data_IF_642567111786
#
_entry.id   IF_642567111786
#
_cell.length_a   1.000
_cell.length_b   1.000
_cell.length_c   1.000
_cell.angle_alpha   90.00
_cell.angle_beta   90.00
_cell.angle_gamma   90.00
#
_symmetry.space_group_name_H-M   'P 1'
#
loop_
_entity.id
_entity.type
_entity.pdbx_description
1 polymer ?
#
# COMPACT_ATOMS: atom_id res chain seq x y z
N UNK A 1 26.67 10.41 31.54
CA UNK A 1 25.85 10.20 30.27
C UNK A 1 24.38 9.27 30.94
N UNK A 2 23.87 9.65 30.64
CA UNK A 2 22.32 9.36 30.93
C UNK A 2 21.80 8.43 29.67
N UNK A 3 21.39 7.38 29.77
CA UNK A 3 21.25 6.64 28.23
C UNK A 3 19.64 6.98 27.79
N UNK A 4 19.79 7.63 26.69
CA UNK A 4 18.43 7.86 26.10
C UNK A 4 17.72 6.20 25.86
N UNK A 5 17.92 5.24 26.13
CA UNK A 5 17.19 3.95 25.53
C UNK A 5 15.79 3.76 26.53
N UNK A 6 15.93 4.82 27.70
CA UNK A 6 14.70 4.93 28.90
C UNK A 6 13.94 5.66 29.20
N UNK A 7 13.78 6.85 27.80
CA UNK A 7 13.51 8.19 28.41
C UNK A 7 12.25 7.87 27.50
N UNK A 8 11.45 6.72 27.91
CA UNK A 8 9.95 6.89 27.72
C UNK A 8 9.15 8.53 27.58
N UNK A 9 9.59 9.08 26.25
CA UNK A 9 8.69 10.41 26.60
C UNK A 9 7.17 10.56 26.65
N UNK A 10 6.71 9.34 26.35
CA UNK A 10 5.51 9.24 26.48
C UNK A 10 4.63 8.16 27.40
N UNK A 11 4.88 8.06 28.27
CA UNK A 11 4.00 7.37 30.05
C UNK A 11 2.89 7.81 29.20
N UNK A 12 2.06 7.25 28.56
CA UNK A 12 0.31 7.16 29.05
C UNK A 12 0.06 7.09 29.91
N UNK A 13 -0.36 7.83 30.73
CA UNK A 13 -0.99 7.88 32.45
C UNK A 13 -2.47 7.63 31.99
N UNK A 14 -2.89 6.72 32.40
CA UNK A 14 -4.52 6.51 32.71
C UNK A 14 -5.13 7.60 33.08
N UNK A 15 -6.74 7.68 33.61
CA UNK A 15 -7.32 9.01 33.60
C UNK A 15 -7.18 9.01 35.85
N UNK A 16 -6.55 8.32 35.96
CA UNK A 16 -6.27 7.86 37.44
C UNK A 16 -4.51 8.48 37.37
N UNK A 17 -3.95 8.53 36.80
CA UNK A 17 -2.51 9.13 36.77
C UNK A 17 -1.62 7.78 37.14
N UNK A 18 -2.16 6.57 37.07
CA UNK A 18 -1.22 4.99 37.55
C UNK A 18 -0.51 4.92 35.29
N UNK A 19 0.41 4.65 35.29
CA UNK A 19 1.32 3.91 34.30
C UNK A 19 0.37 2.73 33.81
N UNK A 20 0.00 3.12 32.45
CA UNK A 20 -0.81 2.00 31.72
C UNK A 20 0.06 0.50 31.44
N UNK A 21 -0.23 -0.06 31.76
CA UNK A 21 0.16 -1.53 31.90
C UNK A 21 0.53 -1.93 29.91
N UNK A 22 1.72 -2.89 29.65
CA UNK A 22 1.89 -3.17 29.10
C UNK A 22 0.73 -4.22 27.90
N UNK A 23 -0.04 -4.84 28.64
CA UNK A 23 -1.13 -5.43 28.25
C UNK A 23 -1.76 -4.54 27.87
N UNK A 24 -2.50 -3.53 28.91
CA UNK A 24 -3.59 -2.64 28.42
C UNK A 24 -3.00 -2.31 27.25
N UNK A 25 -1.99 -1.91 26.94
CA UNK A 25 -0.90 -0.98 25.89
C UNK A 25 -1.91 -2.07 23.97
N UNK A 26 -1.46 -3.34 24.79
CA UNK A 26 -1.42 -4.49 23.54
C UNK A 26 -2.79 -4.53 23.27
N UNK A 27 -4.13 -4.31 24.28
CA UNK A 27 -5.62 -4.53 24.22
C UNK A 27 -5.89 -3.20 23.49
N UNK A 28 -5.46 -2.08 23.90
CA UNK A 28 -5.65 -0.83 23.09
C UNK A 28 -5.45 -0.76 21.82
N UNK A 29 -3.84 -1.17 21.50
CA UNK A 29 -3.33 -1.09 20.17
C UNK A 29 -4.80 -2.09 19.03
N UNK A 30 -4.62 -3.31 19.56
CA UNK A 30 -5.28 -4.21 19.26
C UNK A 30 -6.90 -3.76 19.17
N UNK A 31 -7.97 -2.94 20.04
CA UNK A 31 -9.04 -2.77 19.96
C UNK A 31 -8.92 -0.87 18.97
N UNK A 32 -8.25 -0.59 19.15
CA UNK A 32 -8.06 0.64 18.03
C UNK A 32 -7.83 -0.17 16.89
N UNK A 33 -9.09 0.09 15.72
CA UNK A 33 -9.21 -0.34 14.30
C UNK A 33 -7.30 0.42 14.07
N UNK A 34 -6.60 -0.01 13.44
CA UNK A 34 -5.29 -0.07 12.99
C UNK A 34 -5.73 1.09 12.05
N UNK A 35 -5.85 2.36 11.97
CA UNK A 35 -6.16 3.16 10.91
C UNK A 35 -5.31 2.47 9.54
N UNK A 36 -6.03 1.74 9.22
CA UNK A 36 -5.43 1.03 7.69
C UNK A 36 -6.05 1.96 7.09
N UNK A 37 -4.96 3.01 6.50
CA UNK A 37 -4.51 3.37 5.29
C UNK A 37 -5.13 2.72 4.78
N UNK A 38 -5.66 2.64 3.55
CA UNK A 38 -5.83 1.59 2.37
C UNK A 38 -4.78 1.50 1.33
N UNK A 39 -3.64 2.16 2.12
CA UNK A 39 -2.20 1.97 1.23
C UNK A 39 -1.64 2.94 2.15
N UNK A 40 -0.64 2.43 2.36
CA UNK A 40 0.60 2.55 3.07
C UNK A 40 1.18 3.80 2.57
N UNK A 41 2.21 4.86 2.85
CA UNK A 41 2.96 6.17 2.44
C UNK A 41 3.75 5.63 1.47
N UNK A 42 4.47 4.68 1.44
CA UNK A 42 5.25 4.12 0.70
C UNK A 42 4.69 3.30 -0.87
N UNK A 43 3.43 3.07 -1.06
CA UNK A 43 2.42 2.38 -1.99
C UNK A 43 1.91 3.63 -2.72
N UNK A 44 1.58 4.40 -1.69
CA UNK A 44 1.20 5.63 -2.60
C UNK A 44 2.61 6.25 -3.05
N UNK A 45 3.35 6.50 -2.75
CA UNK A 45 4.89 6.82 -3.68
C UNK A 45 4.44 5.97 -4.82
N UNK A 46 5.12 4.64 -4.70
CA UNK A 46 5.04 4.04 -5.63
C UNK A 46 3.78 4.71 -6.78
N UNK A 47 2.57 4.33 -6.48
CA UNK A 47 1.32 4.75 -7.22
C UNK A 47 1.60 6.27 -7.74
N UNK A 48 2.21 7.08 -7.36
CA UNK A 48 2.31 8.48 -8.26
C UNK A 48 3.90 8.55 -8.23
N UNK A 49 4.85 7.84 -8.08
CA UNK A 49 6.02 7.35 -9.32
C UNK A 49 5.60 6.89 -10.95
N UNK A 50 4.35 5.55 -10.49
CA UNK A 50 4.34 5.07 -11.64
C UNK A 50 3.68 5.78 -13.15
N UNK A 51 2.41 6.47 -12.28
CA UNK A 51 1.73 7.76 -12.83
C UNK A 51 2.50 8.51 -13.38
N UNK A 52 3.32 9.02 -12.93
CA UNK A 52 4.61 10.61 -13.40
C UNK A 52 5.44 9.47 -14.77
N UNK A 53 6.18 8.29 -14.65
CA UNK A 53 6.50 7.32 -15.53
C UNK A 53 5.58 7.34 -16.65
N UNK A 54 4.44 6.81 -16.70
CA UNK A 54 3.56 6.51 -17.34
C UNK A 54 3.12 7.96 -18.42
N UNK A 55 3.11 8.93 -17.47
CA UNK A 55 2.75 10.08 -18.40
C UNK A 55 3.97 10.89 -19.47
N UNK A 56 5.33 10.78 -18.81
CA UNK A 56 6.98 10.75 -19.29
C UNK A 56 6.82 9.80 -20.74
N UNK A 57 6.42 8.53 -20.14
CA UNK A 57 6.35 7.41 -21.60
C UNK A 57 5.83 7.91 -22.78
N UNK A 58 3.61 8.74 -21.79
CA UNK A 58 3.47 8.90 -23.13
C UNK A 58 3.74 10.41 -24.30
N UNK A 59 4.28 10.83 -23.95
CA UNK A 59 5.55 12.13 -24.21
C UNK A 59 6.27 11.44 -25.63
N UNK A 60 7.24 10.51 -24.94
CA UNK A 60 8.49 9.43 -25.12
C UNK A 60 8.44 8.62 -26.41
N UNK A 61 6.93 7.85 -26.40
CA UNK A 61 6.41 6.80 -27.36
C UNK A 61 7.20 4.71 -27.20
N UNK A 62 7.51 5.08 -25.39
CA UNK A 62 8.44 3.84 -25.37
C UNK A 62 7.19 2.84 -25.01
N UNK A 63 6.87 2.16 -26.19
CA UNK A 63 5.61 1.36 -25.51
C UNK A 63 6.19 0.38 -24.60
N UNK A 64 6.81 -0.53 -24.49
CA UNK A 64 7.03 -1.19 -23.17
C UNK A 64 6.39 -1.26 -21.92
N UNK A 65 7.56 0.40 -21.35
CA UNK A 65 7.68 1.11 -20.03
C UNK A 65 5.84 1.35 -19.60
N UNK A 66 5.13 1.65 -20.83
CA UNK A 66 3.83 2.35 -20.82
C UNK A 66 3.10 0.97 -19.96
N UNK A 67 3.05 -0.16 -20.93
CA UNK A 67 2.31 -1.53 -20.55
C UNK A 67 2.89 -1.66 -18.70
N UNK A 68 3.94 -1.98 -18.23
CA UNK A 68 4.56 -1.86 -17.25
C UNK A 68 4.01 -1.35 -16.20
N UNK A 69 3.87 -0.02 -16.40
CA UNK A 69 3.59 0.97 -15.50
C UNK A 69 1.81 0.90 -15.41
N UNK A 70 1.02 0.59 -16.26
CA UNK A 70 -0.43 0.64 -16.64
C UNK A 70 -0.44 -0.68 -15.66
N UNK A 71 -0.12 -2.15 -16.29
CA UNK A 71 0.06 -3.34 -15.05
C UNK A 71 0.37 -3.04 -13.43
N UNK A 72 1.04 -2.18 -13.28
CA UNK A 72 1.49 -2.16 -12.19
C UNK A 72 0.53 -1.44 -11.43
N UNK A 73 -0.07 -0.27 -11.79
CA UNK A 73 -1.46 0.37 -11.99
C UNK A 73 -2.72 -0.32 -11.61
N UNK A 74 -2.62 -1.42 -12.06
CA UNK A 74 -3.94 -2.20 -12.49
C UNK A 74 -3.61 -3.57 -10.88
N UNK A 75 -2.48 -3.76 -10.49
CA UNK A 75 -2.26 -4.56 -9.87
C UNK A 75 -2.49 -3.39 -8.47
N UNK A 76 -2.14 -2.59 -8.18
CA UNK A 76 -2.38 -1.23 -7.08
C UNK A 76 -4.29 -1.20 -6.96
N UNK A 77 -4.58 -1.19 -7.90
CA UNK A 77 -6.33 -1.12 -8.21
C UNK A 77 -7.03 -2.29 -6.95
N UNK A 78 -6.40 -2.85 -6.45
CA UNK A 78 -7.16 -4.42 -6.00
C UNK A 78 -7.49 -4.02 -4.52
N UNK A 79 -7.11 -3.59 -3.56
CA UNK A 79 -7.63 -2.89 -2.66
C UNK A 79 -8.63 -1.52 -2.82
N UNK A 80 -8.87 -0.89 -3.88
CA UNK A 80 -9.98 0.07 -4.13
C UNK A 80 -11.18 -1.03 -4.43
N UNK A 81 -10.78 -2.04 -5.40
CA UNK A 81 -11.82 -3.10 -5.94
C UNK A 81 -12.77 -3.80 -4.67
N UNK A 82 -11.90 -4.22 -3.96
CA UNK A 82 -12.14 -4.86 -2.46
C UNK A 82 -13.27 -3.56 -1.81
N UNK A 83 -12.64 -2.59 -1.85
CA UNK A 83 -13.61 -1.90 -1.11
C UNK A 83 -15.16 -1.07 -1.62
N UNK A 84 -15.00 -0.96 -2.94
CA UNK A 84 -16.04 -0.34 -3.68
C UNK A 84 -16.98 -1.59 -4.00
N UNK A 85 -16.63 -2.96 -3.88
CA UNK A 85 -17.77 -3.92 -5.00
C UNK A 85 -18.26 -5.01 -3.71
N UNK A 86 -17.87 -4.55 -2.29
CA UNK A 86 -18.47 -5.48 -1.24
C UNK A 86 -18.03 -7.42 -1.52
N UNK A 87 -18.75 -7.81 -1.58
CA UNK A 87 -18.88 -9.47 -1.66
C UNK A 87 -18.53 -10.22 -3.20
N UNK A 88 -18.40 -9.07 -4.04
CA UNK A 88 -18.13 -9.55 -5.57
C UNK A 88 -16.70 -8.66 -5.76
N UNK A 89 -16.21 -7.81 -4.92
CA UNK A 89 -14.78 -7.13 -5.00
C UNK A 89 -13.60 -8.33 -4.74
N UNK A 90 -13.86 -9.34 -3.94
CA UNK A 90 -13.05 -10.64 -4.24
C UNK A 90 -12.81 -11.00 -5.36
N UNK A 91 -13.89 -11.52 -6.34
CA UNK A 91 -13.76 -11.81 -7.42
C UNK A 91 -12.48 -10.77 -8.81
N UNK A 92 -13.39 -9.94 -8.34
CA UNK A 92 -12.82 -8.57 -9.88
C UNK A 92 -11.26 -7.95 -9.48
N UNK A 93 -10.98 -8.08 -7.37
CA UNK A 93 -9.30 -8.16 -7.18
C UNK A 93 -8.59 -9.16 -8.00
N UNK A 94 -8.94 -10.31 -7.41
CA UNK A 94 -8.17 -11.95 -8.25
C UNK A 94 -8.30 -11.90 -9.83
N UNK A 95 -9.23 -11.13 -10.39
CA UNK A 95 -9.38 -10.67 -12.07
C UNK A 95 -8.34 -10.13 -12.15
N UNK A 96 -7.93 -8.60 -11.57
CA UNK A 96 -7.27 -7.30 -11.56
C UNK A 96 -5.87 -8.20 -11.34
N UNK A 97 -5.79 -8.91 -10.38
CA UNK A 97 -4.73 -9.28 -9.84
C UNK A 97 -4.08 -10.51 -11.37
N UNK A 98 -4.90 -11.45 -12.04
CA UNK A 98 -4.44 -11.76 -12.81
C UNK A 98 -4.04 -11.03 -13.99
N UNK A 99 -4.82 -10.51 -14.76
CA UNK A 99 -4.94 -9.37 -15.58
C UNK A 99 -3.59 -8.20 -15.80
N UNK A 100 -2.71 -8.01 -14.39
CA UNK A 100 -1.89 -7.12 -14.38
C UNK A 100 -0.88 -7.90 -14.36
N UNK A 101 -0.26 -9.19 -13.95
CA UNK A 101 0.39 -10.25 -13.89
C UNK A 101 0.95 -10.52 -15.64
N UNK A 102 -0.26 -11.12 -16.32
CA UNK A 102 -0.49 -11.24 -17.72
C UNK A 102 0.15 -9.94 -18.40
N UNK A 103 -0.90 -9.35 -18.24
CA UNK A 103 0.07 -7.76 -19.36
C UNK A 103 1.74 -7.25 -18.58
N UNK A 104 1.97 -7.54 -17.50
CA UNK A 104 3.27 -7.12 -17.09
C UNK A 104 4.56 -8.31 -17.46
N UNK A 105 4.05 -9.69 -17.86
CA UNK A 105 4.77 -10.45 -18.12
C UNK A 105 4.75 -10.68 -19.85
N UNK A 106 3.31 -10.37 -20.48
CA UNK A 106 3.49 -9.61 -22.09
C UNK A 106 4.32 -8.27 -22.44
N UNK A 107 4.35 -7.40 -21.62
CA UNK A 107 4.98 -6.24 -21.74
C UNK A 107 6.47 -6.61 -21.75
N UNK A 108 6.52 -7.15 -20.71
CA UNK A 108 8.49 -8.09 -20.33
C UNK A 108 8.88 -8.59 -21.56
N UNK A 109 8.46 -9.20 -22.44
CA UNK A 109 8.45 -10.13 -23.35
C UNK A 109 8.84 -9.37 -24.62
N UNK A 110 7.99 -8.12 -24.92
CA UNK A 110 7.91 -7.32 -25.76
C UNK A 110 9.37 -6.25 -25.99
N UNK A 111 9.52 -6.51 -24.73
CA UNK A 111 11.28 -5.46 -24.28
C UNK A 111 12.15 -6.10 -25.09
N UNK A 112 12.28 -7.11 -25.13
CA UNK A 112 13.34 -7.96 -25.30
C UNK A 112 12.71 -8.49 -26.80
N UNK A 113 12.03 -8.12 -27.35
CA UNK A 113 11.74 -8.89 -29.04
C UNK A 113 11.57 -7.58 -30.17
#
# INVERSE_FOLDING_TARGET
MRYRWFVDEERQTDEFGMPVSRAERDERDRTLPSRSELYQRREMLAIVAAFFILLYEWITDDSPVAYICVAFLTFELRPLAKQFLGERGQTVSNALAGFSVAMFLAAVVWAFL
#
